data_IF_903200978369
#
_entry.id   IF_903200978369
#
_cell.length_a   1.000
_cell.length_b   1.000
_cell.length_c   1.000
_cell.angle_alpha   90.00
_cell.angle_beta   90.00
_cell.angle_gamma   90.00
#
_symmetry.space_group_name_H-M   'P 1'
#
loop_
_entity.id
_entity.type
_entity.pdbx_description
1 polymer ?
#
# COMPACT_ATOMS: atom_id res chain seq x y z
N UNK A 1 33.76 -17.16 37.19
CA UNK A 1 34.46 -16.18 35.78
C UNK A 1 32.89 -15.70 35.65
N UNK A 2 32.63 -14.53 36.26
CA UNK A 2 31.86 -13.41 35.72
C UNK A 2 31.27 -12.71 34.43
N UNK A 3 30.78 -13.06 33.54
CA UNK A 3 30.95 -12.28 31.82
C UNK A 3 29.74 -11.18 32.96
N UNK A 4 31.14 -10.18 32.82
CA UNK A 4 30.77 -8.74 33.24
C UNK A 4 30.01 -8.01 32.08
N UNK A 5 28.59 -7.98 31.77
CA UNK A 5 27.96 -8.25 30.60
C UNK A 5 28.19 -6.26 30.56
N UNK A 6 29.04 -6.15 29.66
CA UNK A 6 29.11 -4.59 29.27
C UNK A 6 28.05 -3.77 29.05
N UNK A 7 27.33 -2.49 30.06
CA UNK A 7 26.11 -2.22 29.69
C UNK A 7 26.48 -1.30 27.80
N UNK A 8 27.39 -1.13 27.11
CA UNK A 8 27.32 -1.07 26.26
C UNK A 8 26.88 -1.76 24.93
N UNK A 9 27.31 -3.15 25.34
CA UNK A 9 26.88 -4.60 24.42
C UNK A 9 25.60 -4.75 24.98
N UNK A 10 24.87 -4.57 26.25
CA UNK A 10 23.33 -5.15 26.18
C UNK A 10 22.51 -4.14 25.48
N UNK A 11 23.55 -2.55 25.86
CA UNK A 11 22.15 -1.77 24.58
C UNK A 11 22.77 -1.72 22.95
N UNK A 12 23.84 -2.42 22.46
CA UNK A 12 23.52 -2.88 21.32
C UNK A 12 22.69 -3.77 21.46
N UNK A 13 22.70 -4.78 21.99
CA UNK A 13 22.21 -6.06 22.15
C UNK A 13 20.63 -5.61 21.68
N UNK A 14 20.01 -4.88 22.59
CA UNK A 14 18.94 -3.95 22.84
C UNK A 14 18.05 -3.34 21.61
N UNK A 15 19.58 -1.98 20.92
CA UNK A 15 19.15 -2.20 19.38
C UNK A 15 19.20 -3.07 18.24
N UNK A 16 19.91 -3.80 18.41
CA UNK A 16 19.60 -4.76 17.00
C UNK A 16 18.54 -5.63 17.37
N UNK A 17 17.90 -6.05 18.34
CA UNK A 17 16.44 -6.62 19.01
C UNK A 17 15.39 -5.74 18.30
N UNK A 18 15.82 -4.26 18.23
CA UNK A 18 14.54 -3.07 18.20
C UNK A 18 14.37 -3.11 17.23
N UNK A 19 15.58 -3.23 15.95
CA UNK A 19 15.60 -3.23 14.52
C UNK A 19 14.91 -4.37 14.13
N UNK A 20 15.48 -5.41 14.41
CA UNK A 20 14.69 -6.96 14.20
C UNK A 20 13.35 -7.39 14.14
N UNK A 21 13.11 -6.27 15.24
CA UNK A 21 11.33 -6.56 15.29
C UNK A 21 10.45 -5.10 14.60
N UNK A 22 11.27 -3.89 14.42
CA UNK A 22 10.73 -2.69 13.55
C UNK A 22 10.88 -3.08 12.14
N UNK A 23 11.55 -3.94 11.71
CA UNK A 23 12.21 -4.10 9.96
C UNK A 23 10.88 -4.96 9.42
N UNK A 24 9.70 -5.52 9.65
CA UNK A 24 8.37 -6.11 9.33
C UNK A 24 7.45 -4.98 9.17
N UNK A 25 7.65 -4.28 10.12
CA UNK A 25 6.64 -2.89 9.96
C UNK A 25 6.78 -2.36 9.03
N UNK A 26 8.17 -1.51 8.93
CA UNK A 26 8.58 -0.78 7.93
C UNK A 26 8.48 -1.46 6.52
N UNK A 27 9.04 -2.57 6.24
CA UNK A 27 8.68 -3.29 5.21
C UNK A 27 6.97 -3.29 4.69
N UNK A 28 6.02 -3.22 5.69
CA UNK A 28 4.37 -3.31 5.57
C UNK A 28 4.29 -2.55 5.14
N UNK A 29 4.96 -0.98 6.16
CA UNK A 29 4.78 0.81 5.25
C UNK A 29 4.98 1.15 4.47
N UNK A 30 5.90 0.46 3.17
CA UNK A 30 6.80 0.52 2.17
C UNK A 30 5.74 -0.78 1.26
N UNK A 31 5.25 -1.33 1.41
CA UNK A 31 4.44 -2.23 0.89
C UNK A 31 2.64 -1.51 0.30
N UNK A 32 2.56 -0.59 1.73
CA UNK A 32 0.83 0.31 1.23
C UNK A 32 1.60 1.50 0.27
N UNK A 33 2.08 2.27 0.85
CA UNK A 33 2.56 3.18 0.12
C UNK A 33 3.11 2.78 -1.43
N UNK A 34 3.62 1.51 -2.04
CA UNK A 34 3.62 1.16 -3.00
C UNK A 34 2.10 1.13 -3.79
N UNK A 35 1.45 0.44 -2.83
CA UNK A 35 0.42 -0.08 -3.08
C UNK A 35 -0.47 1.36 -3.87
N UNK A 36 -0.38 2.26 -2.78
CA UNK A 36 -0.98 3.73 -3.56
C UNK A 36 -0.75 4.23 -4.62
N UNK A 37 0.61 4.06 -4.72
CA UNK A 37 1.23 4.73 -5.69
C UNK A 37 0.60 3.96 -7.32
N UNK A 38 1.00 2.80 -6.89
CA UNK A 38 0.18 1.75 -8.43
C UNK A 38 -0.71 1.69 -8.39
N UNK A 39 -1.57 2.29 -7.27
CA UNK A 39 -3.24 2.30 -7.35
C UNK A 39 -3.57 3.74 -8.30
N UNK A 40 -3.18 4.52 -8.37
CA UNK A 40 -2.81 5.96 -8.61
C UNK A 40 -2.09 5.70 -10.78
N UNK A 41 -1.48 4.93 -10.66
CA UNK A 41 -1.21 4.90 -11.79
C UNK A 41 -1.62 3.70 -12.82
N UNK A 42 -2.59 2.74 -11.65
CA UNK A 42 -3.02 1.75 -12.50
C UNK A 42 -4.61 2.01 -13.54
N UNK A 43 -4.97 3.10 -12.97
CA UNK A 43 -6.15 3.66 -13.34
C UNK A 43 -6.41 3.93 -14.87
N UNK A 44 -5.60 5.28 -14.83
CA UNK A 44 -4.80 5.33 -15.93
C UNK A 44 -4.41 4.63 -17.12
N UNK A 45 -3.70 4.08 -16.87
CA UNK A 45 -3.16 2.72 -17.30
C UNK A 45 -4.24 2.11 -18.54
N UNK A 46 -4.96 1.47 -17.40
CA UNK A 46 -6.29 0.65 -17.83
C UNK A 46 -6.86 1.43 -18.07
N UNK A 47 -7.07 2.74 -18.32
CA UNK A 47 -8.49 3.03 -18.87
C UNK A 47 -8.00 4.02 -20.30
N UNK A 48 -6.86 4.81 -19.96
CA UNK A 48 -6.33 5.58 -21.32
C UNK A 48 -5.49 5.17 -22.23
N UNK A 49 -4.24 3.87 -21.75
CA UNK A 49 -3.17 3.85 -22.47
C UNK A 49 -3.62 2.16 -23.26
N UNK A 50 -2.65 2.58 -24.27
CA UNK A 50 -3.23 1.55 -25.73
C UNK A 50 -2.94 -0.32 -24.79
N UNK A 51 -3.58 -1.02 -25.66
CA UNK A 51 -3.92 -2.63 -25.29
C UNK A 51 -2.63 -3.09 -24.60
N UNK A 52 -1.89 -3.04 -25.20
CA UNK A 52 -0.10 -3.51 -24.53
C UNK A 52 -0.32 -2.66 -23.07
N UNK A 53 -0.45 -1.43 -22.96
CA UNK A 53 -0.14 -1.03 -21.55
C UNK A 53 -1.28 -1.66 -20.69
N UNK A 54 -2.27 -1.52 -21.07
CA UNK A 54 -3.72 -2.37 -20.05
C UNK A 54 -3.32 -3.73 -19.84
N UNK A 55 -2.68 -4.86 -20.61
CA UNK A 55 -2.53 -5.45 -20.52
C UNK A 55 -1.08 -5.48 -19.51
N UNK A 56 -0.13 -5.12 -19.62
CA UNK A 56 1.08 -4.74 -19.10
C UNK A 56 0.83 -4.15 -17.08
N UNK A 57 -0.35 -3.12 -16.88
CA UNK A 57 -1.00 -2.42 -16.05
C UNK A 57 -1.99 -3.55 -14.99
N UNK A 58 -2.54 -4.47 -16.03
CA UNK A 58 -3.47 -5.59 -15.35
C UNK A 58 -2.46 -6.53 -14.63
N UNK A 59 -1.06 -7.01 -15.46
CA UNK A 59 -0.15 -7.91 -14.82
C UNK A 59 0.37 -7.45 -13.26
N UNK A 60 0.90 -6.24 -13.66
CA UNK A 60 1.68 -5.26 -12.41
C UNK A 60 0.75 -5.35 -11.47
N UNK A 61 -0.48 -5.17 -11.69
CA UNK A 61 -1.23 -5.46 -10.47
C UNK A 61 -1.79 -6.52 -9.79
N UNK A 62 -1.84 -7.84 -11.06
CA UNK A 62 -2.17 -8.86 -10.31
C UNK A 62 -0.51 -9.33 -9.07
N UNK A 63 0.30 -9.50 -9.78
CA UNK A 63 1.58 -9.87 -9.13
C UNK A 63 2.02 -8.93 -7.96
N UNK A 64 1.13 -7.35 -7.98
CA UNK A 64 1.59 -6.72 -6.74
C UNK A 64 0.73 -7.15 -5.81
N UNK A 65 -0.73 -7.46 -6.37
CA UNK A 65 -1.93 -8.01 -5.53
C UNK A 65 -1.35 -9.41 -4.48
N UNK A 66 -0.89 -10.43 -5.48
CA UNK A 66 -0.47 -11.83 -5.18
C UNK A 66 0.89 -11.60 -4.01
N UNK A 67 1.58 -10.32 -4.58
CA UNK A 67 3.22 -10.68 -4.02
C UNK A 67 2.37 -9.64 -2.41
N UNK A 68 1.42 -8.68 -2.25
CA UNK A 68 1.48 -7.84 -1.21
C UNK A 68 0.20 -9.21 0.06
N UNK A 69 -0.83 -9.75 -0.40
CA UNK A 69 -1.13 -10.80 0.34
C UNK A 69 0.16 -11.86 0.84
N UNK A 70 0.76 -12.32 0.19
CA UNK A 70 1.68 -13.46 0.47
C UNK A 70 2.85 -12.96 1.39
N UNK A 71 3.26 -11.47 1.08
CA UNK A 71 4.07 -10.95 1.90
C UNK A 71 3.53 -10.47 3.71
N UNK A 72 2.21 -10.17 3.44
CA UNK A 72 1.14 -10.20 4.66
C UNK A 72 0.84 -11.17 5.67
N UNK A 73 0.40 -12.14 4.92
CA UNK A 73 0.50 -13.00 5.58
C UNK A 73 1.39 -13.80 6.36
N UNK A 74 2.95 -13.65 6.00
CA UNK A 74 3.82 -14.28 5.88
C UNK A 74 4.69 -13.59 7.11
N UNK A 75 4.48 -12.22 7.05
CA UNK A 75 5.24 -11.24 7.90
C UNK A 75 4.63 -11.60 9.77
N UNK A 76 3.96 -12.41 9.89
CA UNK A 76 3.09 -12.25 11.39
C UNK A 76 3.53 -11.09 12.18
N UNK A 77 2.79 -9.81 11.70
CA UNK A 77 3.39 -8.68 12.32
C UNK A 77 2.46 -8.56 13.49
N UNK A 78 3.00 -8.39 14.74
CA UNK A 78 2.58 -8.20 15.71
C UNK A 78 2.35 -6.62 15.97
N UNK A 79 2.79 -5.59 14.95
CA UNK A 79 2.60 -4.29 14.94
C UNK A 79 1.33 -4.14 15.38
N UNK A 80 1.14 -3.10 16.27
CA UNK A 80 -0.25 -2.63 16.54
C UNK A 80 -0.69 -1.59 15.59
N UNK A 81 -0.16 -0.82 14.28
CA UNK A 81 -0.49 -0.06 13.76
C UNK A 81 -0.30 -0.97 12.05
N UNK A 82 0.11 -1.43 12.30
CA UNK A 82 0.36 -2.57 10.80
C UNK A 82 -1.40 -3.37 11.41
N UNK A 83 -1.47 -4.11 12.31
CA UNK A 83 -2.92 -4.52 12.81
C UNK A 83 -3.98 -3.88 12.40
N UNK A 84 -3.79 -2.28 12.62
CA UNK A 84 -4.77 -1.37 12.39
C UNK A 84 -5.34 -0.95 11.39
N UNK A 85 -4.03 -1.05 10.76
CA UNK A 85 -4.06 -0.57 9.32
C UNK A 85 -4.99 -1.77 8.33
N UNK A 86 -4.58 -2.92 8.46
CA UNK A 86 -4.46 -4.22 7.85
C UNK A 86 -6.38 -4.92 8.54
N UNK A 87 -6.75 -3.95 9.18
CA UNK A 87 -8.01 -4.90 9.45
C UNK A 87 -9.15 -4.45 8.57
N UNK A 88 -9.78 -5.64 8.45
CA UNK A 88 -10.73 -5.01 7.13
C UNK A 88 -12.30 -3.99 7.92
N UNK A 89 -11.90 -4.15 9.06
CA UNK A 89 -12.91 -2.74 9.30
C UNK A 89 -12.34 -1.65 9.72
N UNK A 90 -10.84 -1.72 9.43
CA UNK A 90 -10.09 -0.30 9.42
C UNK A 90 -10.53 0.92 8.50
N UNK A 91 -10.59 2.43 9.03
CA UNK A 91 -11.10 3.21 8.15
C UNK A 91 -10.37 3.21 6.95
N UNK A 92 -9.05 2.77 6.89
CA UNK A 92 -7.86 3.04 5.78
C UNK A 92 -8.28 2.05 5.07
N UNK A 93 -8.40 0.70 4.96
CA UNK A 93 -8.73 -0.22 4.41
C UNK A 93 -10.39 -0.12 3.57
N UNK A 94 -11.06 0.28 4.63
CA UNK A 94 -12.43 0.79 4.16
C UNK A 94 -12.81 1.64 2.83
N UNK A 95 -11.80 2.84 3.32
CA UNK A 95 -11.99 3.71 2.35
C UNK A 95 -11.01 3.63 1.12
N UNK A 96 -9.74 2.65 1.46
CA UNK A 96 -9.47 2.44 0.22
C UNK A 96 -9.95 1.41 -0.62
N UNK A 97 -11.00 0.25 -0.27
CA UNK A 97 -11.52 -0.27 -0.79
C UNK A 97 -12.74 0.34 -1.54
N UNK A 98 -13.40 1.29 -0.68
CA UNK A 98 -14.50 2.14 -1.90
C UNK A 98 -13.76 3.11 -2.74
N UNK A 99 -13.11 3.86 -2.11
CA UNK A 99 -12.56 4.68 -2.97
C UNK A 99 -12.17 3.41 -4.78
N UNK A 100 -11.30 2.28 -4.43
CA UNK A 100 -10.88 1.58 -5.73
C UNK A 100 -12.59 1.21 -6.64
N UNK A 101 -13.06 1.31 -5.57
CA UNK A 101 -14.54 0.39 -5.97
C UNK A 101 -15.38 1.97 -7.07
N UNK A 102 -15.36 3.21 -6.45
CA UNK A 102 -16.23 3.98 -6.76
C UNK A 102 -15.00 4.43 -8.53
N UNK A 103 -14.03 4.15 -8.11
CA UNK A 103 -13.14 4.40 -9.74
C UNK A 103 -13.17 3.64 -10.55
N UNK A 104 -13.59 2.29 -10.11
CA UNK A 104 -13.71 1.19 -10.87
C UNK A 104 -15.24 1.36 -11.28
N UNK A 105 -16.06 1.45 -10.95
CA UNK A 105 -17.50 1.62 -11.46
C UNK A 105 -17.99 3.51 -12.58
N UNK A 106 -17.26 3.79 -11.77
CA UNK A 106 -16.61 5.39 -12.59
C UNK A 106 -16.42 4.88 -14.14
N UNK A 107 -15.35 4.30 -14.33
CA UNK A 107 -13.98 3.85 -15.44
C UNK A 107 -14.39 2.90 -16.40
N UNK A 108 -15.11 1.99 -15.71
CA UNK A 108 -16.18 0.85 -16.27
C UNK A 108 -17.75 1.09 -16.89
N UNK A 109 -18.39 1.82 -16.03
CA UNK A 109 -19.69 1.88 -16.11
C UNK A 109 -20.45 3.35 -16.92
N UNK A 110 -19.30 4.13 -17.20
CA UNK A 110 -19.18 5.61 -17.32
C UNK A 110 -18.27 5.90 -18.27
N UNK A 111 -17.75 5.19 -18.75
CA UNK A 111 -16.89 5.54 -20.44
C UNK A 111 -17.50 5.67 -21.37
N UNK A 112 -17.83 6.88 -21.61
CA UNK A 112 -17.52 7.44 -23.21
C UNK A 112 -16.75 7.05 -24.12
N UNK A 113 -17.56 6.72 -25.69
CA UNK A 113 -16.73 6.21 -26.71
C UNK A 113 -15.82 7.11 -26.94
N UNK A 114 -16.30 8.39 -26.91
CA UNK A 114 -14.84 9.29 -27.02
C UNK A 114 -14.49 10.04 -25.36
N UNK A 115 -13.72 9.60 -24.70
CA UNK A 115 -13.19 10.34 -23.51
C UNK A 115 -12.46 11.45 -23.82
N UNK A 116 -13.54 12.88 -23.37
CA UNK A 116 -13.08 14.11 -23.55
C UNK A 116 -12.27 14.35 -22.13
N UNK A 117 -11.65 15.57 -22.01
CA UNK A 117 -10.88 15.97 -20.90
C UNK A 117 -11.54 16.24 -19.93
N UNK A 118 -13.03 16.36 -19.71
CA UNK A 118 -13.55 16.75 -18.32
C UNK A 118 -13.70 15.16 -18.02
N UNK A 119 -13.90 13.99 -18.60
CA UNK A 119 -14.04 12.60 -18.26
C UNK A 119 -12.84 12.17 -18.00
N UNK A 120 -11.50 12.53 -18.61
CA UNK A 120 -10.14 11.90 -18.17
C UNK A 120 -9.76 12.51 -17.24
N UNK A 121 -10.13 14.14 -16.94
CA UNK A 121 -9.53 15.01 -15.53
C UNK A 121 -10.36 14.17 -14.10
N UNK A 122 -11.58 13.76 -14.31
CA UNK A 122 -12.26 13.24 -13.48
C UNK A 122 -11.59 11.82 -13.12
N UNK A 123 -11.36 11.20 -13.90
CA UNK A 123 -10.86 9.68 -14.01
C UNK A 123 -9.52 9.86 -13.16
N UNK A 124 -8.71 10.97 -13.43
CA UNK A 124 -7.02 10.94 -13.05
C UNK A 124 -7.31 11.70 -11.60
N UNK A 125 -8.43 12.51 -11.14
CA UNK A 125 -8.84 12.58 -9.84
C UNK A 125 -8.98 11.60 -8.71
N UNK A 126 -10.08 10.77 -9.28
CA UNK A 126 -10.43 9.24 -8.83
C UNK A 126 -9.34 8.22 -8.42
N UNK A 127 -8.23 8.37 -9.47
CA UNK A 127 -6.86 7.29 -9.42
C UNK A 127 -6.70 7.77 -8.47
N UNK A 128 -6.17 9.07 -7.97
CA UNK A 128 -5.30 9.75 -6.83
C UNK A 128 -5.96 9.50 -5.56
N UNK A 129 -7.25 10.08 -5.54
CA UNK A 129 -8.17 9.69 -4.44
C UNK A 129 -8.13 8.30 -4.15
N UNK A 130 -7.94 7.11 -5.01
CA UNK A 130 -8.27 5.68 -4.93
C UNK A 130 -7.00 5.32 -3.81
N UNK A 131 -6.00 6.02 -4.38
CA UNK A 131 -4.07 5.43 -3.70
C UNK A 131 -3.74 6.55 -2.67
N UNK A 132 -4.72 7.44 -2.04
CA UNK A 132 -4.77 8.11 -0.39
C UNK A 132 -4.67 6.93 0.80
N UNK A 133 -5.56 6.81 0.66
CA UNK A 133 -5.91 5.70 1.81
C UNK A 133 -4.55 5.15 2.11
N UNK A 134 -4.09 4.00 1.05
CA UNK A 134 -2.98 3.30 1.28
C UNK A 134 -1.90 3.78 1.33
N UNK A 135 -1.32 5.21 0.34
CA UNK A 135 -0.49 6.00 1.54
C UNK A 135 -0.40 6.42 2.76
N UNK A 136 -1.83 7.31 2.96
CA UNK A 136 -1.98 6.89 4.81
C UNK A 136 -1.62 6.34 5.38
N UNK A 137 -2.06 4.95 5.43
CA UNK A 137 -1.67 4.08 6.13
C UNK A 137 -0.31 3.39 5.98
N UNK A 138 0.09 3.17 5.09
CA UNK A 138 1.94 3.42 4.87
C UNK A 138 2.68 4.28 5.47
N UNK A 139 2.49 5.55 5.61
CA UNK A 139 2.87 6.92 6.02
C UNK A 139 2.84 6.39 7.60
N UNK A 140 1.47 6.24 7.86
CA UNK A 140 1.45 5.86 9.37
C UNK A 140 2.16 4.86 10.31
N UNK A 141 2.14 3.69 9.10
CA UNK A 141 3.08 2.62 10.04
C UNK A 141 4.61 3.21 10.03
N UNK A 142 5.05 3.65 8.53
CA UNK A 142 6.49 4.31 9.00
C UNK A 142 7.06 5.39 10.01
N UNK A 143 6.11 6.00 10.47
CA UNK A 143 6.09 7.02 11.23
C UNK A 143 5.64 6.54 12.72
N UNK A 144 5.25 5.35 12.58
CA UNK A 144 5.34 4.99 14.48
C UNK A 144 6.67 3.88 14.11
N UNK A 145 7.45 3.54 13.28
CA UNK A 145 8.77 2.75 13.41
C UNK A 145 9.66 3.81 13.34
N UNK A 146 9.22 5.37 13.59
CA UNK A 146 10.20 6.21 14.15
C UNK A 146 10.71 6.07 15.15
#
# INVERSE_FOLDING_TARGET
MEDRLDPTDALRQIGEIDRHTRRPARVAGWIFVTLGLCTMLYWPAMSLGPVWVQAAAGVIWVVLAVAGTFYMCTMKVQDREVTWVNKSTSPVTVAYVVSVAVTFVFGMFFRPENPGGVWIATLIVLAVLSGLPALYGGRRILRAGR
#
